data_IF_275846855718
#
_entry.id   IF_275846855718
#
_cell.length_a   1.000
_cell.length_b   1.000
_cell.length_c   1.000
_cell.angle_alpha   90.00
_cell.angle_beta   90.00
_cell.angle_gamma   90.00
#
_symmetry.space_group_name_H-M   'P 1'
#
loop_
_entity.id
_entity.type
_entity.pdbx_description
1 polymer ?
#
# COMPACT_ATOMS: atom_id res chain seq x y z
N UNK A 1 -4.41 -9.36 -12.48
CA UNK A 1 -4.01 -8.20 -12.18
C UNK A 1 -2.94 -8.74 -10.90
N UNK A 2 -1.43 -8.37 -10.91
CA UNK A 2 -1.13 -8.56 -9.34
C UNK A 2 -1.05 -8.66 -8.26
N UNK A 3 -1.80 -7.65 -8.15
CA UNK A 3 -2.41 -7.14 -6.41
C UNK A 3 -3.56 -7.98 -6.36
N UNK A 4 -4.35 -8.56 -7.27
CA UNK A 4 -5.56 -9.52 -6.91
C UNK A 4 -5.41 -10.02 -5.77
N UNK A 5 -4.46 -10.82 -5.71
CA UNK A 5 -4.95 -12.22 -4.94
C UNK A 5 -3.96 -11.48 -3.69
N UNK A 6 -3.36 -10.54 -3.05
CA UNK A 6 -3.16 -9.86 -2.05
C UNK A 6 -4.43 -9.18 -1.37
N UNK A 7 -4.83 -8.67 -2.43
CA UNK A 7 -5.95 -7.74 -2.42
C UNK A 7 -7.47 -8.46 -1.60
N UNK A 8 -7.32 -9.52 -2.69
CA UNK A 8 -8.43 -10.63 -2.10
C UNK A 8 -8.55 -11.07 -0.87
N UNK A 9 -7.09 -11.44 -0.13
CA UNK A 9 -6.87 -12.18 1.08
C UNK A 9 -6.98 -10.87 1.91
N UNK A 10 -6.83 -10.02 1.89
CA UNK A 10 -7.21 -8.91 2.55
C UNK A 10 -8.60 -8.87 2.69
N UNK A 11 -9.33 -8.66 1.66
CA UNK A 11 -10.72 -8.41 1.78
C UNK A 11 -11.58 -9.49 2.53
N UNK A 12 -11.20 -10.56 2.16
CA UNK A 12 -11.87 -12.06 2.41
C UNK A 12 -11.53 -11.97 4.21
N UNK A 13 -10.42 -11.37 4.90
CA UNK A 13 -9.89 -11.67 6.18
C UNK A 13 -10.79 -10.07 6.96
N UNK A 14 -11.17 -9.55 6.58
CA UNK A 14 -11.73 -8.02 6.42
C UNK A 14 -13.54 -8.51 7.02
N UNK A 15 -13.87 -9.02 6.20
CA UNK A 15 -15.27 -9.48 6.01
C UNK A 15 -15.52 -10.60 7.17
N UNK A 16 -14.76 -11.37 7.57
CA UNK A 16 -14.71 -12.27 8.98
C UNK A 16 -15.08 -11.33 9.82
N UNK A 17 -14.95 -10.17 10.08
CA UNK A 17 -14.88 -9.01 11.06
C UNK A 17 -16.31 -8.56 11.36
N UNK A 18 -17.30 -9.14 11.27
CA UNK A 18 -18.57 -8.78 11.06
C UNK A 18 -19.78 -9.38 10.19
N UNK A 19 -20.72 -9.89 11.21
CA UNK A 19 -21.77 -10.51 10.19
C UNK A 19 -22.79 -9.68 9.60
N UNK A 20 -22.70 -7.86 9.89
CA UNK A 20 -23.66 -6.97 9.18
C UNK A 20 -23.68 -6.90 8.04
N UNK A 21 -24.13 -7.03 6.99
CA UNK A 21 -23.86 -7.35 5.20
C UNK A 21 -23.50 -6.05 5.11
N UNK A 22 -23.76 -5.06 5.12
CA UNK A 22 -23.69 -2.96 5.22
C UNK A 22 -22.23 -2.66 5.42
N UNK A 23 -21.72 -3.32 6.77
CA UNK A 23 -20.52 -3.09 7.29
C UNK A 23 -19.48 -3.88 7.14
N UNK A 24 -19.80 -5.21 6.25
CA UNK A 24 -18.87 -6.21 6.08
C UNK A 24 -18.95 -5.83 4.39
N UNK A 25 -19.72 -5.57 3.51
CA UNK A 25 -19.12 -4.98 2.20
C UNK A 25 -18.07 -3.92 2.35
N UNK A 26 -18.06 -2.81 3.81
CA UNK A 26 -17.27 -1.70 3.69
C UNK A 26 -16.05 -1.98 4.02
N UNK A 27 -15.93 -3.12 4.90
CA UNK A 27 -14.97 -3.70 5.59
C UNK A 27 -13.86 -4.13 4.49
N UNK A 28 -15.09 -5.21 3.59
CA UNK A 28 -14.20 -6.18 2.33
C UNK A 28 -13.91 -5.38 1.28
N UNK A 29 -14.31 -3.78 1.13
CA UNK A 29 -13.44 -2.92 0.11
C UNK A 29 -12.33 -2.11 0.90
N UNK A 30 -12.44 -1.68 1.85
CA UNK A 30 -10.98 -1.55 2.95
C UNK A 30 -9.91 -2.28 2.85
N UNK A 31 -10.38 -3.96 3.03
CA UNK A 31 -9.10 -4.76 3.07
C UNK A 31 -8.94 -4.81 1.71
N UNK A 32 -9.68 -4.85 0.77
CA UNK A 32 -8.94 -5.06 -0.63
C UNK A 32 -8.18 -3.84 -1.26
N UNK A 33 -8.62 -2.55 -0.66
CA UNK A 33 -7.77 -1.33 -0.90
C UNK A 33 -6.26 -1.41 0.03
N UNK A 34 -6.65 -1.46 1.13
CA UNK A 34 -5.19 -1.67 2.03
C UNK A 34 -4.21 -2.25 1.62
N UNK A 35 -4.57 -4.18 0.98
CA UNK A 35 -3.59 -4.85 0.02
C UNK A 35 -3.23 -4.50 -1.19
N UNK A 36 -4.45 -3.96 -2.00
CA UNK A 36 -3.75 -2.84 -2.94
C UNK A 36 -2.62 -1.90 -2.94
N UNK A 37 -2.50 -1.09 -1.64
CA UNK A 37 -1.97 -0.28 -1.19
C UNK A 37 -0.04 -0.79 -0.72
N UNK A 38 -0.88 -2.13 0.17
CA UNK A 38 0.66 -2.73 0.35
C UNK A 38 1.57 -3.19 -0.73
N UNK A 39 0.76 -3.88 -1.46
CA UNK A 39 0.99 -4.43 -2.81
C UNK A 39 1.99 -3.14 -3.49
N UNK A 40 1.46 -2.19 -4.06
CA UNK A 40 2.22 -0.74 -4.82
C UNK A 40 3.13 -0.52 -4.08
N UNK A 41 3.38 -0.54 -2.42
CA UNK A 41 4.43 0.01 -2.03
C UNK A 41 5.50 -0.97 -1.75
N UNK A 42 5.32 -2.36 -1.96
CA UNK A 42 6.25 -3.29 -1.95
C UNK A 42 6.92 -2.85 -3.22
N UNK A 43 5.93 -3.46 -4.28
CA UNK A 43 6.39 -3.03 -5.45
C UNK A 43 7.68 -1.45 -5.84
N UNK A 44 7.38 -0.54 -5.41
CA UNK A 44 8.38 0.18 -5.15
C UNK A 44 9.50 0.34 -4.26
N UNK A 45 9.11 0.26 -2.93
CA UNK A 45 10.40 -0.63 -2.12
C UNK A 45 11.24 -1.44 -2.97
N UNK A 46 10.75 -2.37 -3.90
CA UNK A 46 11.90 -3.30 -4.21
C UNK A 46 12.42 -3.06 -5.54
N UNK A 47 11.88 -2.26 -6.30
CA UNK A 47 12.20 -1.63 -8.00
C UNK A 47 13.23 -1.65 -8.59
N UNK A 48 14.44 -1.18 -7.85
CA UNK A 48 15.55 -1.29 -8.19
C UNK A 48 16.26 -2.72 -8.12
N UNK A 49 16.35 -3.17 -6.81
CA UNK A 49 16.99 -4.37 -6.40
C UNK A 49 16.44 -5.56 -7.66
N UNK A 50 14.59 -5.38 -7.69
CA UNK A 50 14.03 -6.26 -8.43
C UNK A 50 14.73 -6.17 -10.47
N UNK A 51 14.90 -4.20 -10.42
CA UNK A 51 15.49 -4.46 -12.08
C UNK A 51 16.79 -5.21 -11.51
N UNK A 52 17.63 -5.14 -10.76
CA UNK A 52 19.16 -5.45 -10.99
C UNK A 52 19.75 -6.84 -11.05
N UNK A 53 18.28 -7.63 -10.10
CA UNK A 53 18.32 -9.12 -10.21
C UNK A 53 17.99 -9.74 -11.50
N UNK A 54 17.10 -9.22 -12.31
CA UNK A 54 16.17 -9.59 -13.10
C UNK A 54 14.54 -9.92 -12.45
N UNK A 55 14.42 -9.80 -11.17
CA UNK A 55 13.46 -10.48 -10.40
C UNK A 55 11.87 -9.69 -10.71
N UNK A 56 10.97 -10.54 -10.66
CA UNK A 56 9.57 -9.88 -10.87
C UNK A 56 8.97 -8.67 -10.13
N UNK A 57 8.57 -7.62 -10.96
CA UNK A 57 8.13 -6.89 -10.29
C UNK A 57 7.01 -5.95 -11.09
N UNK A 58 5.51 -5.70 -10.96
CA UNK A 58 4.78 -4.97 -11.80
C UNK A 58 5.16 -4.05 -12.03
N UNK A 59 5.59 -3.18 -11.42
CA UNK A 59 6.07 -1.67 -11.86
C UNK A 59 6.76 -1.78 -13.22
N UNK A 60 7.70 -3.09 -12.91
CA UNK A 60 9.00 -2.76 -14.32
C UNK A 60 8.23 -3.29 -15.34
N UNK A 61 7.02 -4.17 -15.15
CA UNK A 61 6.40 -4.25 -17.01
C UNK A 61 5.44 -3.20 -17.22
N UNK A 62 5.19 -1.99 -16.25
CA UNK A 62 4.30 -0.85 -17.59
C UNK A 62 5.26 -0.10 -18.41
N UNK A 63 6.24 -0.26 -18.25
CA UNK A 63 7.79 0.38 -19.66
C UNK A 63 8.19 -0.58 -20.14
N UNK A 64 8.33 -0.60 -21.36
CA UNK A 64 9.66 -0.91 -22.08
C UNK A 64 10.93 -1.01 -21.37
N UNK A 65 11.42 0.00 -21.43
CA UNK A 65 12.90 0.78 -20.81
C UNK A 65 12.87 0.97 -19.42
N UNK A 66 13.48 0.56 -18.63
CA UNK A 66 13.12 1.03 -17.38
C UNK A 66 13.92 2.49 -17.48
N UNK A 67 12.55 3.18 -16.55
CA UNK A 67 12.78 4.76 -16.42
C UNK A 67 12.69 5.06 -14.81
N UNK A 68 13.18 5.01 -14.41
CA UNK A 68 12.80 5.04 -12.67
C UNK A 68 11.55 6.47 -12.36
N UNK A 69 11.96 7.67 -12.55
CA UNK A 69 11.27 8.42 -12.88
C UNK A 69 9.38 8.29 -13.68
N UNK A 70 9.56 7.52 -14.72
CA UNK A 70 7.98 7.63 -14.95
C UNK A 70 7.55 6.35 -14.49
N UNK A 71 8.13 5.55 -13.64
CA UNK A 71 7.63 4.50 -12.81
C UNK A 71 7.27 5.05 -11.75
N UNK A 72 8.24 5.32 -11.12
CA UNK A 72 7.82 6.17 -9.72
C UNK A 72 6.48 7.37 -9.34
N UNK A 73 6.71 7.92 -10.61
CA UNK A 73 5.06 9.18 -11.38
C UNK A 73 3.70 7.84 -10.95
N UNK A 74 3.87 6.86 -12.18
CA UNK A 74 2.88 6.18 -12.15
C UNK A 74 2.24 5.12 -10.75
N UNK A 75 3.26 4.88 -9.95
CA UNK A 75 3.25 4.49 -8.71
C UNK A 75 2.74 5.30 -7.07
N UNK A 76 2.88 6.88 -7.79
CA UNK A 76 3.02 7.61 -6.77
C UNK A 76 1.02 7.84 -7.68
N UNK A 77 0.70 7.82 -8.21
CA UNK A 77 -0.60 8.31 -9.03
C UNK A 77 -1.61 6.99 -8.29
N UNK A 78 -0.86 6.16 -8.82
CA UNK A 78 -1.85 4.61 -8.15
C UNK A 78 -2.03 4.05 -6.83
N UNK A 79 -0.69 4.99 -6.25
CA UNK A 79 -1.07 4.52 -4.59
C UNK A 79 -2.04 6.30 -4.14
N UNK A 80 -1.82 7.42 -4.50
CA UNK A 80 -2.64 8.37 -4.51
C UNK A 80 -4.22 7.88 -4.27
N UNK A 81 -4.15 7.86 -5.48
CA UNK A 81 -5.83 6.92 -6.05
C UNK A 81 -5.93 6.25 -5.23
N UNK A 82 -5.23 5.02 -4.89
CA UNK A 82 -5.95 4.11 -4.01
C UNK A 82 -6.09 4.64 -2.49
N UNK A 83 -5.42 5.53 -1.61
CA UNK A 83 -5.58 5.95 -0.48
C UNK A 83 -6.79 6.90 -0.41
N UNK A 84 -7.16 7.76 -1.92
CA UNK A 84 -7.88 8.30 -2.03
C UNK A 84 -9.76 7.37 -1.72
N UNK A 85 -9.78 6.41 -2.57
CA UNK A 85 -10.68 5.16 -2.48
C UNK A 85 -10.74 4.69 -0.58
N UNK A 86 -9.78 4.79 -0.54
CA UNK A 86 -9.24 4.12 0.80
C UNK A 86 -10.20 4.83 2.18
N UNK A 87 -9.97 5.87 1.84
CA UNK A 87 -10.39 7.09 2.50
C UNK A 87 -11.80 7.65 2.66
N UNK A 88 -12.39 7.50 1.69
CA UNK A 88 -13.72 6.91 0.80
C UNK A 88 -14.45 5.90 1.89
N UNK A 89 -13.98 4.76 1.55
CA UNK A 89 -14.80 3.39 2.11
C UNK A 89 -14.52 3.85 3.71
N UNK A 90 -13.33 4.17 4.11
CA UNK A 90 -13.08 4.65 5.91
C UNK A 90 -14.27 5.66 6.34
N UNK A 91 -14.76 6.47 5.93
CA UNK A 91 -15.93 7.30 5.95
C UNK A 91 -17.21 6.89 6.28
N UNK A 92 -17.14 5.78 4.85
CA UNK A 92 -18.88 5.29 5.29
C UNK A 92 -18.74 4.55 6.34
N UNK A 93 -17.83 3.88 6.70
CA UNK A 93 -17.86 3.14 7.71
C UNK A 93 -18.34 3.72 9.45
N UNK A 94 -18.80 4.86 9.65
CA UNK A 94 -19.14 5.56 10.81
C UNK A 94 -18.55 5.75 11.99
N UNK A 95 -18.80 5.88 13.23
CA UNK A 95 -18.56 5.45 14.38
C UNK A 95 -17.93 3.46 14.39
N UNK A 96 -16.79 3.73 15.08
CA UNK A 96 -16.12 2.31 15.06
C UNK A 96 -15.42 2.09 16.05
N UNK A 97 -15.02 1.21 16.87
CA UNK A 97 -14.30 1.22 18.18
C UNK A 97 -12.85 1.01 17.69
N UNK A 98 -12.34 1.87 18.78
CA UNK A 98 -10.90 2.76 18.71
C UNK A 98 -10.99 3.29 17.26
N UNK A 99 -11.71 4.12 17.44
CA UNK A 99 -11.50 5.27 15.70
C UNK A 99 -10.58 6.00 15.77
N UNK A 100 -10.02 6.64 16.61
CA UNK A 100 -8.54 7.50 17.07
C UNK A 100 -7.64 6.55 16.67
N UNK A 101 -7.52 5.47 16.80
CA UNK A 101 -6.13 4.79 16.56
C UNK A 101 -6.03 4.02 14.95
N UNK A 102 -7.39 3.71 14.56
CA UNK A 102 -7.66 3.66 12.69
C UNK A 102 -7.78 4.96 12.56
N UNK A 103 -7.81 6.07 12.59
CA UNK A 103 -7.93 7.46 12.34
C UNK A 103 -6.62 7.57 11.86
N UNK A 104 -5.85 7.66 12.63
CA UNK A 104 -4.42 8.02 12.78
C UNK A 104 -3.81 6.95 11.45
N UNK A 105 -3.67 5.56 11.66
CA UNK A 105 -3.64 4.53 10.51
C UNK A 105 -3.88 5.16 9.16
N UNK A 106 -5.16 5.48 8.83
CA UNK A 106 -5.48 6.08 7.54
C UNK A 106 -5.36 7.48 7.17
N UNK A 107 -5.32 8.25 7.96
CA UNK A 107 -5.14 9.31 7.51
C UNK A 107 -3.39 9.93 7.52
N UNK A 108 -2.70 9.68 8.63
CA UNK A 108 -1.51 9.96 9.11
C UNK A 108 -0.63 8.56 8.52
N UNK A 109 -1.17 7.92 8.57
CA UNK A 109 0.56 6.27 8.81
C UNK A 109 0.39 5.96 7.29
N UNK A 110 0.13 5.60 6.47
CA UNK A 110 -0.51 5.49 5.92
C UNK A 110 -0.22 6.40 4.64
N UNK A 111 -0.51 7.54 4.59
CA UNK A 111 -0.11 8.52 3.57
C UNK A 111 1.28 8.71 4.00
N UNK A 112 1.74 8.76 5.00
CA UNK A 112 3.56 9.04 6.11
C UNK A 112 4.55 8.04 5.06
N UNK A 113 3.91 6.63 5.12
CA UNK A 113 4.69 5.69 4.22
C UNK A 113 5.07 5.66 2.96
N UNK A 114 3.58 6.30 2.24
CA UNK A 114 3.90 6.31 0.99
C UNK A 114 4.69 7.62 0.40
N UNK A 115 4.44 8.64 1.29
CA UNK A 115 5.49 9.89 1.11
C UNK A 115 7.02 9.68 1.14
N UNK A 116 7.36 8.39 2.04
CA UNK A 116 8.88 7.86 2.55
C UNK A 116 9.13 7.40 1.29
N UNK A 117 8.37 6.57 0.65
CA UNK A 117 8.57 5.26 -0.42
C UNK A 117 8.84 6.27 -1.57
N UNK A 118 7.68 7.68 -1.67
CA UNK A 118 7.61 8.16 -3.29
C UNK A 118 9.65 9.24 -3.26
N UNK A 119 10.18 9.72 -2.36
CA UNK A 119 10.64 9.97 -1.94
C UNK A 119 12.45 9.62 -2.09
N UNK A 120 11.80 7.77 -2.50
CA UNK A 120 13.25 7.29 -2.38
C UNK A 120 13.83 6.12 -1.48
N UNK A 121 13.17 6.82 -0.11
CA UNK A 121 13.41 6.33 1.40
C UNK A 121 13.11 4.75 1.26
N UNK A 122 13.78 3.60 1.33
CA UNK A 122 13.56 2.27 2.43
C UNK A 122 13.05 2.18 3.12
N UNK A 123 12.06 1.06 3.56
CA UNK A 123 11.41 1.06 4.62
C UNK A 123 12.63 0.28 5.26
N UNK A 124 12.71 -0.66 4.89
CA UNK A 124 14.23 -1.72 5.03
C UNK A 124 15.11 -1.88 5.26
N UNK A 125 15.85 -0.56 3.95
CA UNK A 125 17.37 -0.76 4.13
C UNK A 125 17.35 0.80 4.88
N UNK A 126 16.74 1.77 5.14
CA UNK A 126 16.54 2.50 6.48
C UNK A 126 17.11 2.42 7.59
N UNK A 127 16.46 1.24 8.02
CA UNK A 127 16.87 0.86 9.24
C UNK A 127 17.88 -0.19 9.43
N UNK A 128 18.01 -0.96 8.22
CA UNK A 128 19.90 -1.57 8.21
C UNK A 128 20.64 -0.67 8.11
N UNK A 129 20.66 0.57 7.47
CA UNK A 129 21.31 1.37 6.74
C UNK A 129 22.01 2.15 8.26
N UNK A 130 20.63 2.92 9.31
CA UNK A 130 21.04 3.03 10.54
C UNK A 130 21.77 2.42 11.76
N UNK A 131 21.49 0.91 11.55
CA UNK A 131 22.04 -0.01 12.08
C UNK A 131 23.50 -0.37 11.88
N UNK A 132 23.93 0.06 10.49
CA UNK A 132 24.90 -0.51 10.52
C UNK A 132 26.11 0.66 10.99
N UNK A 133 25.39 1.96 10.37
CA UNK A 133 26.07 3.55 10.85
C UNK A 133 26.23 3.37 11.90
N UNK A 134 26.25 2.50 12.83
CA UNK A 134 26.56 2.86 14.27
C UNK A 134 28.03 2.08 14.95
N UNK A 135 28.62 1.33 14.04
CA UNK A 135 29.77 0.64 13.70
C UNK A 135 30.58 1.29 12.94
#
# INVERSE_FOLDING_TARGET
MAAEPTAAIMSAMAGAITDNPEKKRILMRIGYLLGRFIYLCDALDDMESDYKTGSYNPLLLQEEEYNPEKIRKFAKDSIYFTLGELSNAYVLLGDIKYKTITDNVIYMGLPFVAEKLLKGESLTKGKKSSFDGKE
#
